data_IF_103489043726
#
_entry.id   IF_103489043726
#
_cell.length_a   1.000
_cell.length_b   1.000
_cell.length_c   1.000
_cell.angle_alpha   90.00
_cell.angle_beta   90.00
_cell.angle_gamma   90.00
#
_symmetry.space_group_name_H-M   'P 1'
#
loop_
_entity.id
_entity.type
_entity.pdbx_description
1 polymer ?
#
# COMPACT_ATOMS: atom_id res chain seq x y z
N UNK A 1 13.46 0.24 19.99
CA UNK A 1 12.69 -0.93 18.78
C UNK A 1 13.15 -0.61 17.78
N UNK A 2 13.61 -1.80 16.84
CA UNK A 2 14.33 -1.88 15.35
C UNK A 2 13.38 -2.46 14.58
N UNK A 3 12.83 -1.90 13.59
CA UNK A 3 11.75 -2.39 12.80
C UNK A 3 12.21 -2.18 11.38
N UNK A 4 12.09 -3.94 10.53
CA UNK A 4 12.65 -3.85 9.01
C UNK A 4 11.39 -4.23 8.29
N UNK A 5 11.19 -3.63 7.33
CA UNK A 5 9.61 -3.43 6.65
C UNK A 5 10.02 -3.18 5.35
N UNK A 6 10.02 -5.38 4.33
CA UNK A 6 10.06 -5.72 3.49
C UNK A 6 8.90 -4.94 2.62
N UNK A 7 9.44 -4.07 1.43
CA UNK A 7 8.40 -3.63 0.37
C UNK A 7 7.89 -2.37 0.87
N UNK A 8 8.20 -1.41 0.11
CA UNK A 8 7.94 0.05 0.05
C UNK A 8 6.66 0.33 -1.03
N UNK A 9 5.64 -0.54 -0.75
CA UNK A 9 4.50 0.01 -1.36
C UNK A 9 3.29 -0.28 -0.65
N UNK A 10 2.37 0.75 -0.71
CA UNK A 10 1.34 1.61 0.19
C UNK A 10 1.46 1.10 1.20
N UNK A 11 0.91 -0.49 1.62
CA UNK A 11 0.80 -0.83 2.90
C UNK A 11 1.99 -0.83 3.79
N UNK A 12 3.45 -1.16 3.20
CA UNK A 12 4.55 -1.11 3.85
C UNK A 12 5.04 0.35 4.59
N UNK A 13 4.69 1.16 3.38
CA UNK A 13 5.12 2.87 3.62
C UNK A 13 3.82 3.54 4.65
N UNK A 14 2.52 3.29 5.07
CA UNK A 14 1.60 3.44 5.58
C UNK A 14 1.72 2.58 7.26
N UNK A 15 2.18 1.37 7.16
CA UNK A 15 2.47 0.67 8.13
C UNK A 15 3.26 1.82 9.03
N UNK A 16 4.88 1.99 8.13
CA UNK A 16 5.60 2.33 8.53
C UNK A 16 5.10 4.17 9.42
N UNK A 17 4.43 4.82 8.87
CA UNK A 17 3.86 6.19 8.85
C UNK A 17 2.94 6.09 10.78
N UNK A 18 2.60 5.23 10.32
CA UNK A 18 1.52 4.68 11.80
C UNK A 18 2.70 4.56 13.15
N UNK A 19 3.52 3.94 12.10
CA UNK A 19 4.13 2.86 13.66
C UNK A 19 5.14 4.17 14.28
N UNK A 20 5.89 5.24 13.07
CA UNK A 20 6.79 5.94 13.28
C UNK A 20 5.54 7.39 14.52
N UNK A 21 4.49 7.12 14.11
CA UNK A 21 3.81 8.39 15.21
C UNK A 21 3.26 7.77 16.60
N UNK A 22 2.93 6.42 16.55
CA UNK A 22 2.65 5.89 17.89
C UNK A 22 4.38 5.80 18.30
N UNK A 23 5.40 5.13 17.85
CA UNK A 23 6.43 5.19 18.11
C UNK A 23 7.61 5.44 17.97
N UNK A 24 7.91 7.51 17.94
CA UNK A 24 8.80 8.04 17.32
C UNK A 24 9.88 8.00 17.56
N UNK A 25 10.50 7.03 18.36
CA UNK A 25 12.02 6.62 18.99
C UNK A 25 12.27 5.22 18.43
N UNK A 26 11.53 5.13 17.60
CA UNK A 26 11.54 3.58 16.65
C UNK A 26 12.86 3.44 15.47
N UNK A 27 13.48 2.88 15.31
CA UNK A 27 14.23 2.67 13.88
C UNK A 27 13.25 1.97 13.22
N UNK A 28 13.11 2.57 11.82
CA UNK A 28 12.14 1.60 11.07
C UNK A 28 12.92 1.91 9.71
N UNK A 29 13.49 1.07 9.25
CA UNK A 29 13.92 1.11 7.57
C UNK A 29 12.68 -0.04 6.89
N UNK A 30 12.71 0.56 5.54
CA UNK A 30 11.50 -0.01 4.78
C UNK A 30 12.58 -0.25 3.59
N UNK A 31 12.80 -1.49 2.96
CA UNK A 31 13.69 -2.41 2.04
C UNK A 31 12.68 -2.36 0.79
N UNK A 32 13.14 -1.51 -0.48
CA UNK A 32 11.89 -1.63 -1.48
C UNK A 32 13.06 -1.99 -2.81
N UNK A 33 12.70 -3.43 -3.54
CA UNK A 33 13.51 -3.20 -4.77
C UNK A 33 13.45 -2.70 -6.31
N UNK A 34 12.62 -1.92 -6.29
CA UNK A 34 11.96 -0.67 -7.17
C UNK A 34 12.50 0.28 -7.22
N UNK A 35 12.66 1.18 -8.14
CA UNK A 35 13.02 3.03 -7.36
C UNK A 35 11.68 3.46 -6.98
N UNK A 36 12.15 4.83 -6.48
CA UNK A 36 11.27 5.66 -5.87
C UNK A 36 10.00 5.61 -6.71
N UNK A 37 9.94 5.73 -7.94
CA UNK A 37 9.25 6.32 -9.24
C UNK A 37 8.80 5.54 -9.68
N UNK A 38 8.91 4.10 -9.14
CA UNK A 38 8.83 3.06 -10.28
C UNK A 38 7.45 2.21 -9.14
N UNK A 39 6.36 1.89 -10.48
CA UNK A 39 4.98 1.86 -9.96
C UNK A 39 4.17 0.41 -11.22
N UNK A 40 3.67 0.04 -10.73
CA UNK A 40 2.94 -1.37 -11.34
C UNK A 40 1.19 -0.81 -10.74
N UNK A 41 0.48 -0.26 -12.47
CA UNK A 41 -0.97 -0.30 -11.99
C UNK A 41 -1.37 1.40 -12.13
N UNK A 42 -2.11 1.42 -12.82
CA UNK A 42 -2.80 3.20 -12.85
C UNK A 42 -3.00 3.88 -11.78
N UNK A 43 -3.99 3.30 -11.07
CA UNK A 43 -4.44 4.07 -10.26
C UNK A 43 -4.96 3.34 -8.68
N UNK A 44 -5.82 4.00 -7.42
CA UNK A 44 -6.18 3.53 -6.45
C UNK A 44 -7.60 3.56 -6.18
N UNK A 45 -8.84 2.84 -6.20
CA UNK A 45 -9.43 3.51 -5.94
C UNK A 45 -10.16 3.46 -4.12
N UNK A 46 -10.22 4.31 -3.74
CA UNK A 46 -10.80 4.34 -2.13
C UNK A 46 -12.22 4.60 -2.03
N UNK A 47 -13.05 3.86 -0.90
CA UNK A 47 -14.25 4.39 -0.28
C UNK A 47 -14.04 5.14 0.74
N UNK A 48 -15.38 5.79 0.46
CA UNK A 48 -15.64 7.03 2.11
C UNK A 48 -15.35 6.62 3.42
N UNK A 49 -15.31 5.40 3.79
CA UNK A 49 -15.05 4.78 4.64
C UNK A 49 -13.66 4.21 4.94
N UNK A 50 -12.58 4.43 3.91
CA UNK A 50 -11.12 4.21 3.41
C UNK A 50 -10.77 5.40 4.07
N UNK A 51 -11.31 6.70 3.22
CA UNK A 51 -10.94 7.65 3.50
C UNK A 51 -10.91 8.41 4.96
N UNK A 52 -12.21 8.47 5.43
CA UNK A 52 -12.14 8.55 7.22
C UNK A 52 -11.20 7.54 7.93
N UNK A 53 -10.94 6.06 7.56
CA UNK A 53 -10.14 5.77 8.09
C UNK A 53 -8.56 6.27 7.69
N UNK A 54 -8.10 6.66 7.03
CA UNK A 54 -7.00 7.77 6.48
C UNK A 54 -6.94 8.72 7.58
N UNK A 55 -7.52 9.38 7.22
CA UNK A 55 -7.71 10.93 8.30
C UNK A 55 -7.99 10.84 9.50
N UNK A 56 -8.79 9.58 10.06
CA UNK A 56 -8.14 9.57 11.55
C UNK A 56 -7.37 9.09 11.83
N UNK A 57 -6.50 8.00 11.13
CA UNK A 57 -4.92 7.47 11.33
C UNK A 57 -3.96 8.87 11.35
N UNK A 58 -3.98 9.29 10.32
CA UNK A 58 -2.54 10.55 9.78
C UNK A 58 -3.05 11.19 8.79
N UNK A 59 -4.06 12.87 9.72
CA UNK A 59 -4.30 13.76 9.03
C UNK A 59 -3.46 14.17 7.74
N UNK A 60 -2.47 14.68 8.39
CA UNK A 60 -1.40 15.01 7.29
C UNK A 60 -1.53 14.55 5.56
N UNK A 61 -1.39 12.72 5.80
CA UNK A 61 -1.07 11.85 4.81
C UNK A 61 -2.70 11.69 4.13
N UNK A 62 -4.02 12.11 4.95
CA UNK A 62 -5.10 12.89 4.34
C UNK A 62 -5.19 13.42 3.04
N UNK A 63 -4.51 14.27 4.05
CA UNK A 63 -4.99 15.91 2.68
C UNK A 63 -4.61 15.86 1.72
N UNK A 64 -3.08 15.28 1.83
CA UNK A 64 -2.52 15.46 0.83
C UNK A 64 -2.77 14.14 -0.60
N UNK A 65 -3.41 13.15 -0.06
CA UNK A 65 -4.42 11.94 -0.95
C UNK A 65 -5.51 13.19 -0.96
N UNK A 66 -6.26 13.71 -0.16
CA UNK A 66 -7.58 14.19 -0.72
C UNK A 66 -7.58 15.47 -2.05
N UNK A 67 -5.98 16.09 -1.82
CA UNK A 67 -5.82 16.84 -2.87
C UNK A 67 -5.59 16.49 -3.84
N UNK A 68 -5.27 15.28 -4.29
CA UNK A 68 -4.95 14.35 -5.20
C UNK A 68 -5.87 13.42 -5.99
N UNK A 69 -6.82 13.05 -5.29
CA UNK A 69 -7.99 12.84 -6.29
C UNK A 69 -9.29 12.82 -7.08
N UNK A 70 -9.54 12.20 -8.00
CA UNK A 70 -10.55 12.73 -8.64
C UNK A 70 -12.05 11.80 -7.49
N UNK A 71 -13.26 12.46 -7.55
CA UNK A 71 -14.53 11.84 -6.66
C UNK A 71 -15.46 11.56 -7.68
N UNK A 72 -16.08 10.55 -7.92
CA UNK A 72 -17.62 9.62 -8.41
C UNK A 72 -18.55 9.02 -7.24
N UNK A 73 -19.73 9.57 -7.69
CA UNK A 73 -20.91 8.87 -7.25
C UNK A 73 -21.45 7.72 -7.79
N UNK A 74 -21.29 7.83 -9.18
CA UNK A 74 -22.26 6.94 -9.75
C UNK A 74 -21.31 5.90 -10.64
N UNK A 75 -21.89 4.75 -10.77
CA UNK A 75 -21.26 3.40 -11.43
C UNK A 75 -22.41 3.30 -12.43
N UNK A 76 -21.78 3.08 -13.64
CA UNK A 76 -22.61 2.54 -15.10
C UNK A 76 -22.11 0.95 -15.77
N UNK A 77 -22.69 0.55 -15.22
CA UNK A 77 -22.86 -0.75 -16.22
C UNK A 77 -23.50 -1.40 -17.45
N UNK A 78 -22.68 -1.01 -18.71
CA UNK A 78 -23.01 -1.63 -19.82
C UNK A 78 -23.76 -2.99 -19.92
N UNK A 79 -24.23 -3.12 -20.29
CA UNK A 79 -24.98 -4.93 -20.56
C UNK A 79 -26.08 -5.08 -21.39
N UNK A 80 -25.34 -5.77 -22.49
CA UNK A 80 -26.07 -6.18 -23.67
C UNK A 80 -27.12 -4.79 -24.58
N UNK A 81 -25.94 -4.17 -24.23
CA UNK A 81 -27.20 -3.01 -24.94
C UNK A 81 -27.54 -1.73 -24.31
N UNK A 82 -28.18 -2.11 -23.00
CA UNK A 82 -28.64 -1.60 -21.50
C UNK A 82 -27.48 -0.83 -21.07
N UNK A 83 -27.70 0.43 -20.56
CA UNK A 83 -26.99 1.19 -19.60
C UNK A 83 -27.95 0.81 -17.86
N UNK A 84 -27.17 0.45 -16.84
CA UNK A 84 -27.88 0.40 -15.78
C UNK A 84 -26.67 1.51 -15.16
N UNK A 85 -27.16 2.75 -14.43
CA UNK A 85 -26.72 3.39 -13.82
C UNK A 85 -27.33 3.07 -12.16
N UNK A 86 -26.22 3.15 -10.88
CA UNK A 86 -26.12 3.30 -9.42
C UNK A 86 -25.36 4.71 -8.69
N UNK A 87 -26.14 4.90 -8.10
CA UNK A 87 -25.21 6.32 -7.15
C UNK A 87 -25.34 5.84 -5.94
N UNK A 88 -24.99 6.72 -4.67
CA UNK A 88 -24.54 6.57 -3.61
C UNK A 88 -23.42 5.71 -3.79
N UNK A 89 -22.43 5.64 -3.76
CA UNK A 89 -21.32 4.73 -3.89
C UNK A 89 -19.88 5.49 -3.24
N UNK A 90 -19.87 6.98 -3.42
CA UNK A 90 -19.25 7.62 -2.98
C UNK A 90 -17.59 7.24 -2.98
N UNK A 91 -17.01 7.06 -4.36
CA UNK A 91 -15.63 6.67 -4.46
C UNK A 91 -14.51 8.07 -5.21
N UNK A 92 -13.17 7.22 -4.95
CA UNK A 92 -12.04 8.66 -5.05
C UNK A 92 -11.36 7.76 -5.36
N UNK A 93 -10.29 8.21 -6.43
CA UNK A 93 -9.67 7.37 -7.63
C UNK A 93 -8.64 8.28 -7.23
N UNK A 94 -7.43 8.02 -7.11
CA UNK A 94 -5.77 8.51 -7.13
C UNK A 94 -5.02 8.13 -8.09
N UNK A 95 -4.29 8.52 -8.58
CA UNK A 95 -3.04 7.64 -9.39
C UNK A 95 -2.05 6.99 -8.47
N UNK A 96 -1.49 5.60 -8.49
CA UNK A 96 -0.93 4.90 -7.91
C UNK A 96 0.33 5.42 -7.29
N UNK A 97 1.01 6.26 -8.23
CA UNK A 97 2.18 6.85 -8.37
C UNK A 97 2.40 7.80 -7.39
N UNK A 98 1.17 9.17 -7.22
CA UNK A 98 0.90 9.90 -6.44
C UNK A 98 0.77 9.76 -5.09
N UNK A 99 0.12 8.36 -5.16
CA UNK A 99 -0.36 7.56 -3.57
C UNK A 99 0.85 7.26 -3.10
N UNK A 100 1.93 6.87 -3.61
CA UNK A 100 3.17 6.33 -3.35
C UNK A 100 3.97 7.67 -2.88
N UNK A 101 4.21 8.65 -4.24
CA UNK A 101 5.09 9.98 -3.53
C UNK A 101 4.54 10.13 -1.92
N UNK A 102 3.41 10.64 -2.12
CA UNK A 102 2.75 10.97 -0.62
C UNK A 102 2.78 10.41 0.53
N UNK A 103 2.97 8.95 0.48
CA UNK A 103 3.68 8.08 1.83
C UNK A 103 5.02 7.98 1.75
N UNK A 104 5.57 8.04 1.01
CA UNK A 104 7.00 8.04 1.05
C UNK A 104 7.67 9.32 1.43
N UNK A 105 7.01 10.79 1.36
CA UNK A 105 7.37 12.08 1.67
C UNK A 105 7.06 11.87 3.14
N UNK A 106 6.05 11.70 3.65
CA UNK A 106 5.23 11.24 5.25
C UNK A 106 6.32 10.49 5.74
N UNK A 107 6.51 9.52 5.37
CA UNK A 107 7.33 8.35 6.05
C UNK A 107 8.75 9.01 6.06
N UNK A 108 9.28 9.79 5.31
CA UNK A 108 10.80 10.87 5.43
C UNK A 108 10.64 11.52 6.27
N UNK A 109 9.53 12.20 6.38
CA UNK A 109 9.33 12.87 7.32
C UNK A 109 9.19 12.66 8.96
N UNK A 110 9.13 11.77 8.61
CA UNK A 110 8.82 10.82 10.35
C UNK A 110 10.29 10.15 10.25
N UNK A 111 11.26 10.10 9.32
CA UNK A 111 12.18 9.39 10.21
C UNK A 111 12.48 8.02 10.02
N UNK A 112 11.64 7.88 8.76
CA UNK A 112 11.79 6.03 8.02
C UNK A 112 12.91 6.05 7.26
N UNK A 113 13.85 5.32 6.99
CA UNK A 113 14.45 5.10 6.41
C UNK A 113 14.18 3.65 5.43
N UNK A 114 13.92 4.86 4.40
CA UNK A 114 13.87 4.33 2.82
C UNK A 114 14.60 3.43 2.08
N UNK A 115 15.13 2.58 1.63
CA UNK A 115 16.33 1.82 0.60
C UNK A 115 16.00 1.46 -0.57
N UNK A 116 15.67 1.80 -1.74
CA UNK A 116 14.90 1.81 -2.58
C UNK A 116 16.27 0.89 -3.64
N UNK A 117 15.51 0.48 -4.68
CA UNK A 117 16.97 -0.56 -5.57
C UNK A 117 17.52 -1.39 -4.36
N UNK A 118 16.96 -1.65 -3.87
CA UNK A 118 17.62 -3.59 -2.53
C UNK A 118 16.49 -4.34 -2.41
N UNK A 119 17.00 -5.19 -3.26
CA UNK A 119 16.50 -6.07 -3.45
C UNK A 119 16.65 -7.26 -1.32
N UNK A 120 15.50 -7.54 -1.09
CA UNK A 120 15.66 -8.17 0.36
C UNK A 120 16.38 -8.94 0.67
N UNK A 121 17.16 -9.44 1.32
CA UNK A 121 18.06 -10.64 1.17
C UNK A 121 17.58 -12.03 1.97
N UNK A 122 16.35 -11.79 2.48
CA UNK A 122 16.00 -12.63 3.28
C UNK A 122 16.34 -12.66 4.87
N UNK A 123 15.12 -13.43 5.81
CA UNK A 123 14.67 -13.25 6.75
C UNK A 123 15.87 -13.00 7.86
N UNK A 124 16.96 -13.82 7.31
CA UNK A 124 18.09 -14.14 7.75
C UNK A 124 18.89 -12.99 8.45
N UNK A 125 19.07 -12.30 7.55
CA UNK A 125 19.14 -10.58 7.42
C UNK A 125 18.56 -9.38 8.65
N UNK A 126 17.60 -10.54 8.93
CA UNK A 126 16.83 -9.23 9.85
C UNK A 126 16.47 -9.74 11.34
N UNK A 127 17.58 -10.77 11.63
CA UNK A 127 17.86 -11.23 12.95
C UNK A 127 18.11 -10.28 13.98
N UNK A 128 18.64 -9.03 13.98
CA UNK A 128 18.61 -8.33 14.81
C UNK A 128 17.45 -7.13 14.67
N UNK A 129 16.30 -7.61 14.12
CA UNK A 129 15.32 -6.40 13.95
C UNK A 129 14.46 -6.91 15.50
N UNK A 130 13.73 -6.21 15.94
CA UNK A 130 12.48 -6.38 17.17
C UNK A 130 11.16 -6.71 16.30
N UNK A 131 11.22 -6.84 15.29
CA UNK A 131 9.97 -6.75 14.17
C UNK A 131 10.20 -6.86 12.92
N UNK A 132 10.09 -7.62 12.37
CA UNK A 132 9.85 -7.69 10.57
C UNK A 132 8.68 -7.75 9.94
N UNK A 133 8.29 -7.02 8.97
CA UNK A 133 7.06 -6.44 8.67
C UNK A 133 7.36 -6.89 7.31
N UNK A 134 6.65 -7.73 6.59
CA UNK A 134 6.41 -8.37 5.18
C UNK A 134 5.58 -7.91 4.40
N UNK A 135 5.67 -6.75 3.93
CA UNK A 135 4.53 -5.78 3.08
C UNK A 135 5.41 -5.93 1.47
N UNK A 136 5.63 -7.34 0.94
CA UNK A 136 5.95 -7.88 -0.33
C UNK A 136 5.20 -7.65 -1.44
N UNK A 137 3.94 -7.82 -1.15
CA UNK A 137 2.96 -7.94 -1.81
C UNK A 137 1.71 -9.72 -2.33
N UNK A 138 1.58 -9.69 -3.19
CA UNK A 138 0.84 -10.71 -3.69
C UNK A 138 1.80 -11.93 -3.95
N UNK A 139 2.91 -11.54 -4.75
CA UNK A 139 3.84 -12.66 -4.71
C UNK A 139 4.71 -12.93 -3.72
N UNK A 140 4.60 -12.47 -2.21
CA UNK A 140 5.15 -12.42 -1.12
C UNK A 140 5.88 -13.54 -1.25
N UNK A 141 7.40 -13.40 -1.23
CA UNK A 141 8.56 -14.13 -0.66
C UNK A 141 8.41 -14.70 1.15
N UNK A 142 8.35 -14.23 1.72
CA UNK A 142 8.58 -14.27 3.16
C UNK A 142 7.11 -15.05 3.83
N UNK A 143 5.94 -15.36 2.89
CA UNK A 143 5.01 -15.83 2.70
C UNK A 143 5.34 -17.26 2.21
N UNK A 144 5.90 -17.20 0.77
CA UNK A 144 6.13 -18.43 0.64
C UNK A 144 7.60 -19.82 1.78
N UNK A 145 8.85 -18.64 2.29
CA UNK A 145 9.57 -18.98 2.47
C UNK A 145 9.21 -19.15 4.27
N UNK A 146 8.14 -19.30 4.63
CA UNK A 146 7.73 -19.85 5.82
C UNK A 146 5.71 -20.14 5.57
N UNK A 147 5.77 -20.65 4.63
CA UNK A 147 4.71 -21.71 4.23
C UNK A 147 4.40 -22.45 5.28
N UNK A 148 5.23 -22.87 5.65
CA UNK A 148 4.99 -24.25 7.13
C UNK A 148 4.09 -24.10 7.99
N UNK A 149 4.71 -22.18 8.96
CA UNK A 149 4.20 -21.89 9.65
C UNK A 149 2.53 -21.18 9.31
N UNK A 150 2.68 -20.08 8.06
CA UNK A 150 1.36 -19.52 8.12
C UNK A 150 0.07 -20.37 7.50
N UNK A 151 0.55 -21.80 6.58
CA UNK A 151 -0.12 -22.30 5.97
C UNK A 151 -1.18 -21.36 5.44
N UNK A 152 -0.38 -20.67 4.43
CA UNK A 152 -1.81 -20.08 3.39
C UNK A 152 -2.54 -20.77 2.52
N UNK A 153 -3.44 -20.19 2.40
CA UNK A 153 -4.72 -20.77 1.39
C UNK A 153 -4.74 -19.50 -0.05
N UNK A 154 -3.82 -19.90 -0.90
CA UNK A 154 -4.04 -19.24 -2.28
C UNK A 154 -5.42 -19.86 -3.06
N UNK A 155 -6.18 -19.37 -3.81
CA UNK A 155 -7.00 -20.01 -4.27
C UNK A 155 -6.67 -18.77 -5.82
N UNK A 156 -6.11 -19.50 -6.89
CA UNK A 156 -6.44 -19.13 -7.95
C UNK A 156 -7.57 -18.87 -8.44
N UNK A 157 -8.34 -17.81 -9.27
CA UNK A 157 -9.41 -18.15 -10.24
C UNK A 157 -9.04 -18.10 -11.42
N UNK A 158 -9.87 -19.23 -12.37
CA UNK A 158 -9.70 -19.15 -13.60
C UNK A 158 -10.38 -18.04 -14.65
N UNK A 159 -10.92 -17.05 -13.95
CA UNK A 159 -11.37 -16.05 -14.63
C UNK A 159 -9.93 -15.14 -14.84
N UNK A 160 -10.50 -14.07 -16.15
CA UNK A 160 -9.61 -13.13 -16.50
C UNK A 160 -10.03 -11.89 -16.40
N UNK A 161 -9.41 -10.69 -16.07
CA UNK A 161 -10.12 -9.17 -16.09
C UNK A 161 -9.05 -8.68 -16.57
N UNK A 162 -9.16 -7.30 -17.37
CA UNK A 162 -8.54 -6.23 -18.44
C UNK A 162 -8.65 -5.09 -17.34
N UNK A 163 -7.94 -4.57 -16.23
CA UNK A 163 -8.06 -3.02 -16.40
C UNK A 163 -7.74 -2.25 -17.03
N UNK A 164 -8.42 -1.16 -17.39
CA UNK A 164 -8.23 -0.13 -18.60
C UNK A 164 -8.13 1.09 -18.33
N UNK A 165 -7.28 2.04 -18.46
CA UNK A 165 -7.38 3.52 -17.67
C UNK A 165 -6.59 4.12 -18.72
#
# INVERSE_FOLDING_TARGET
MKVDVIGGGPAGLYFSVLLKKSFPQARVTVTERNRADDTFGFGIVLSDDTLKNLRAADEPSYRDIAASFAYWDDIFTHYRGRVLKSSGHGFSGIKRLALLEILQRRAAALGVNIQYETEDPGLEAHRGADLIVAADGINSRVREGLKQHFRPEVDQRGNKFVWLG
#
